data_IF_319187239828
#
_entry.id   IF_319187239828
#
_cell.length_a   1.000
_cell.length_b   1.000
_cell.length_c   1.000
_cell.angle_alpha   90.00
_cell.angle_beta   90.00
_cell.angle_gamma   90.00
#
_symmetry.space_group_name_H-M   'P 1'
#
loop_
_entity.id
_entity.type
_entity.pdbx_description
1 polymer ?
#
# COMPACT_ATOMS: atom_id res chain seq x y z
N UNK A 1 -9.99 -10.30 -9.49
CA UNK A 1 -9.30 -9.51 -8.71
C UNK A 1 -9.74 -8.96 -7.48
N UNK A 2 -8.64 -9.31 -6.48
CA UNK A 2 -9.52 -9.09 -5.09
C UNK A 2 -9.48 -7.52 -4.75
N UNK A 3 -10.62 -6.79 -4.06
CA UNK A 3 -9.86 -5.54 -3.57
C UNK A 3 -11.12 -4.96 -2.56
N UNK A 4 -10.98 -4.39 -1.76
CA UNK A 4 -11.82 -3.84 -0.66
C UNK A 4 -11.60 -2.40 -0.71
N UNK A 5 -13.22 -1.66 0.06
CA UNK A 5 -13.44 -0.48 0.48
C UNK A 5 -13.42 -0.28 1.71
N UNK A 6 -12.59 0.46 2.14
CA UNK A 6 -12.30 0.78 3.53
C UNK A 6 -12.82 2.43 3.87
N UNK A 7 -13.33 3.17 4.51
CA UNK A 7 -13.99 4.65 4.57
C UNK A 7 -13.57 5.27 3.48
N UNK A 8 -14.35 4.67 2.33
CA UNK A 8 -14.19 5.42 0.80
C UNK A 8 -13.28 5.09 0.29
N UNK A 9 -11.56 4.39 1.02
CA UNK A 9 -10.92 4.06 0.01
C UNK A 9 -10.74 3.08 -0.72
N UNK A 10 -10.06 2.39 -1.89
CA UNK A 10 -10.27 1.34 -2.24
C UNK A 10 -9.09 0.55 -2.37
N UNK A 11 -8.64 -0.63 -1.68
CA UNK A 11 -7.16 -1.08 -1.60
C UNK A 11 -7.46 -2.15 -2.67
N UNK A 12 -6.57 -2.38 -3.59
CA UNK A 12 -6.49 -3.34 -4.75
C UNK A 12 -5.27 -4.12 -4.49
N UNK A 13 -5.40 -4.91 -4.62
CA UNK A 13 -3.91 -6.25 -4.90
C UNK A 13 -3.31 -5.77 -6.31
N UNK A 14 -1.33 -5.86 -6.11
CA UNK A 14 -1.11 -4.87 -6.58
C UNK A 14 -1.09 -3.40 -6.60
N UNK A 15 -1.70 -2.73 -5.64
CA UNK A 15 -1.56 -1.16 -5.58
C UNK A 15 -0.26 -0.99 -5.08
N UNK A 16 -0.06 0.34 -5.11
CA UNK A 16 1.07 1.01 -4.40
C UNK A 16 0.49 1.40 -2.83
N UNK A 17 0.54 1.69 -2.01
CA UNK A 17 0.20 2.26 -1.12
C UNK A 17 2.14 2.96 -0.36
N UNK A 18 1.56 4.57 0.24
CA UNK A 18 2.52 4.90 1.16
C UNK A 18 1.91 4.56 2.31
N UNK A 19 3.16 4.47 3.89
CA UNK A 19 3.18 4.34 4.35
C UNK A 19 3.98 5.15 5.71
N UNK A 20 4.22 6.48 4.70
CA UNK A 20 4.68 7.23 5.97
C UNK A 20 5.99 7.72 5.68
N UNK A 21 7.12 8.14 6.03
CA UNK A 21 8.67 8.17 6.39
C UNK A 21 9.39 7.28 6.87
N UNK A 22 10.43 7.13 6.58
CA UNK A 22 11.15 6.74 8.07
C UNK A 22 12.14 7.24 8.62
N UNK A 23 13.28 6.96 9.36
CA UNK A 23 13.61 7.89 9.94
C UNK A 23 14.60 9.02 9.52
N UNK A 24 14.91 8.71 8.11
CA UNK A 24 15.56 9.82 7.30
C UNK A 24 14.55 11.23 6.96
N UNK A 25 13.56 10.76 6.88
CA UNK A 25 12.39 11.41 6.51
C UNK A 25 11.69 11.01 4.99
N UNK A 26 12.31 9.65 4.69
CA UNK A 26 12.60 9.05 3.26
C UNK A 26 10.76 8.93 3.37
N UNK A 27 9.87 9.02 1.99
CA UNK A 27 8.73 8.41 1.71
C UNK A 27 8.97 7.12 1.68
N UNK A 28 8.26 6.50 2.61
CA UNK A 28 7.96 4.94 2.29
C UNK A 28 6.87 4.40 1.47
N UNK A 29 7.13 3.30 0.40
CA UNK A 29 6.13 2.70 -0.40
C UNK A 29 5.94 1.46 -0.10
N UNK A 30 4.65 0.97 -0.17
CA UNK A 30 4.32 -0.83 -0.08
C UNK A 30 3.73 -1.08 -1.29
N UNK A 31 3.88 -2.63 -1.82
CA UNK A 31 2.82 -2.91 -2.87
C UNK A 31 2.05 -4.37 -1.90
N UNK A 32 0.96 -3.85 -2.51
CA UNK A 32 -0.63 -5.14 -1.48
C UNK A 32 -0.25 -6.45 -2.39
N UNK A 33 0.12 -6.94 -1.52
CA UNK A 33 0.11 -8.53 -1.92
C UNK A 33 -1.54 -9.72 -1.65
N UNK A 34 -1.82 -9.19 -0.49
CA UNK A 34 -3.23 -10.28 -0.49
C UNK A 34 -3.51 -9.10 0.47
N UNK A 35 -5.34 -9.16 0.41
CA UNK A 35 -6.15 -8.93 1.58
C UNK A 35 -6.53 -10.18 2.83
N UNK A 36 -6.49 -9.86 3.46
CA UNK A 36 -6.97 -11.37 4.27
C UNK A 36 -7.94 -10.95 5.23
N UNK A 37 -9.23 -11.26 5.46
CA UNK A 37 -10.47 -11.15 6.36
C UNK A 37 -10.57 -12.19 7.26
N UNK A 38 -10.14 -12.14 8.47
CA UNK A 38 -9.92 -12.71 9.27
C UNK A 38 -11.61 -13.04 10.25
N UNK A 39 -11.83 -14.29 10.59
CA UNK A 39 -13.28 -14.41 10.69
C UNK A 39 -14.43 -14.18 10.16
N UNK A 40 -14.36 -13.82 8.92
CA UNK A 40 -15.29 -13.02 7.83
C UNK A 40 -15.30 -11.62 8.58
N UNK A 41 -14.69 -11.14 9.95
CA UNK A 41 -15.06 -9.92 10.30
C UNK A 41 -14.44 -8.80 9.60
N UNK A 42 -14.88 -7.90 9.01
CA UNK A 42 -14.30 -6.22 8.22
C UNK A 42 -13.97 -5.63 8.83
N UNK A 43 -14.05 -5.49 10.22
CA UNK A 43 -13.10 -4.65 10.90
C UNK A 43 -12.00 -5.46 11.21
N UNK A 44 -11.45 -6.66 11.02
CA UNK A 44 -9.96 -7.40 10.89
C UNK A 44 -9.81 -7.58 9.37
N UNK A 45 -9.13 -6.86 8.92
CA UNK A 45 -8.48 -6.89 7.93
C UNK A 45 -7.38 -6.77 8.10
N UNK A 46 -6.40 -7.66 7.29
CA UNK A 46 -5.03 -7.65 7.23
C UNK A 46 -4.91 -7.49 5.83
N UNK A 47 -3.74 -6.29 5.54
CA UNK A 47 -3.07 -6.13 4.47
C UNK A 47 -1.72 -6.77 4.48
N UNK A 48 -1.73 -7.62 2.98
CA UNK A 48 -0.42 -8.09 3.24
C UNK A 48 0.75 -7.72 2.55
N UNK A 49 1.65 -6.63 2.80
CA UNK A 49 2.63 -5.89 2.13
C UNK A 49 3.71 -6.15 1.87
N UNK A 50 4.65 -6.04 0.57
CA UNK A 50 6.10 -5.88 0.09
C UNK A 50 6.23 -4.78 0.59
N UNK A 51 8.03 -4.20 0.94
CA UNK A 51 8.48 -3.06 0.70
C UNK A 51 9.11 -3.56 -0.65
N UNK A 52 8.85 -1.81 -0.85
CA UNK A 52 9.00 -1.59 -1.93
C UNK A 52 10.42 -0.64 -2.46
N UNK A 53 11.57 -1.28 -1.79
CA UNK A 53 12.80 -0.67 -1.96
C UNK A 53 13.17 0.24 -3.68
N UNK A 54 12.92 1.42 -3.15
CA UNK A 54 12.99 2.32 -3.92
C UNK A 54 14.80 2.92 -4.10
N UNK A 55 15.11 1.83 -4.61
CA UNK A 55 16.07 1.83 -5.03
C UNK A 55 16.66 2.01 -6.85
N UNK A 56 15.74 2.85 -7.23
CA UNK A 56 15.75 2.83 -8.83
C UNK A 56 14.41 4.05 -8.81
N UNK A 57 15.58 5.28 -8.54
CA UNK A 57 14.97 6.66 -9.17
C UNK A 57 14.64 6.26 -10.87
N UNK A 58 12.57 6.38 -10.52
CA UNK A 58 12.52 6.43 -12.01
C UNK A 58 12.05 7.90 -11.64
N UNK A 59 12.22 8.45 -12.58
CA UNK A 59 12.14 10.06 -13.02
C UNK A 59 10.68 10.40 -13.27
N UNK A 60 9.76 9.68 -13.74
CA UNK A 60 8.36 9.41 -14.13
C UNK A 60 7.12 9.62 -12.81
N UNK A 61 8.27 9.31 -11.33
CA UNK A 61 7.23 9.53 -10.59
C UNK A 61 7.12 10.98 -9.60
N UNK A 62 7.71 12.18 -10.78
CA UNK A 62 7.89 13.44 -10.23
C UNK A 62 6.07 14.44 -10.25
N UNK A 63 5.64 13.61 -11.07
CA UNK A 63 4.72 14.21 -11.87
C UNK A 63 3.17 14.32 -10.55
N UNK A 64 3.34 14.88 -9.73
CA UNK A 64 2.78 15.42 -8.56
C UNK A 64 3.17 16.63 -7.73
N UNK A 65 3.53 17.75 -8.39
CA UNK A 65 3.74 19.11 -7.05
C UNK A 65 2.52 19.92 -7.17
#
# INVERSE_FOLDING_TARGET
IKWISVQGIIFKVGCVLWIGHDDEETPCFVVLKEICIIERNLEKILLITDVLCTVLFNGHLNAYE
#
